data_IF_745616297472
#
_entry.id   IF_745616297472
#
_cell.length_a   1.000
_cell.length_b   1.000
_cell.length_c   1.000
_cell.angle_alpha   90.00
_cell.angle_beta   90.00
_cell.angle_gamma   90.00
#
_symmetry.space_group_name_H-M   'P 1'
#
loop_
_entity.id
_entity.type
_entity.pdbx_description
1 polymer ?
#
# COMPACT_ATOMS: atom_id res chain seq x y z
N UNK A 1 -9.94 37.47 -6.48
CA UNK A 1 -9.32 36.44 -7.39
C UNK A 1 -9.93 35.13 -7.43
N UNK A 2 -11.06 34.24 -8.15
CA UNK A 2 -11.23 32.85 -7.43
C UNK A 2 -10.13 32.06 -8.56
N UNK A 3 -9.63 31.47 -7.04
CA UNK A 3 -8.28 30.79 -7.59
C UNK A 3 -8.90 29.52 -8.10
N UNK A 4 -8.84 28.95 -8.99
CA UNK A 4 -9.41 28.09 -9.88
C UNK A 4 -8.49 26.96 -8.92
N UNK A 5 -9.43 26.29 -8.50
CA UNK A 5 -8.45 24.55 -8.26
C UNK A 5 -9.66 23.32 -9.04
N UNK A 6 -8.72 22.91 -9.74
CA UNK A 6 -9.24 21.57 -9.71
C UNK A 6 -9.99 20.66 -9.13
N UNK A 7 -11.34 20.14 -9.59
CA UNK A 7 -12.21 19.37 -8.59
C UNK A 7 -11.45 18.54 -7.89
N UNK A 8 -11.80 18.24 -6.28
CA UNK A 8 -11.43 16.45 -5.78
C UNK A 8 -11.83 15.84 -6.33
N UNK A 9 -11.26 14.81 -6.95
CA UNK A 9 -11.49 13.02 -7.56
C UNK A 9 -11.31 12.31 -6.58
N UNK A 10 -11.83 11.06 -6.61
CA UNK A 10 -12.04 9.76 -5.90
C UNK A 10 -10.81 9.10 -7.01
N UNK A 11 -9.44 8.68 -6.05
CA UNK A 11 -8.71 7.70 -6.64
C UNK A 11 -9.31 6.93 -6.62
N UNK A 12 -8.90 5.61 -7.91
CA UNK A 12 -9.23 4.32 -7.78
C UNK A 12 -7.74 3.60 -7.95
N UNK A 13 -7.54 2.88 -6.54
CA UNK A 13 -6.07 2.38 -6.64
C UNK A 13 -5.87 0.92 -6.77
N UNK A 14 -4.87 0.25 -6.77
CA UNK A 14 -4.74 -1.25 -6.54
C UNK A 14 -3.19 -1.83 -5.63
N UNK A 15 -3.86 -2.21 -4.53
CA UNK A 15 -2.55 -2.32 -3.48
C UNK A 15 -2.74 -3.86 -3.37
N UNK A 16 -1.25 -4.33 -3.10
CA UNK A 16 -0.58 -5.86 -3.18
C UNK A 16 -0.31 -5.70 -1.52
N UNK A 17 -0.87 -7.03 -1.38
CA UNK A 17 -0.31 -7.76 0.41
C UNK A 17 0.48 -9.11 0.11
N UNK A 18 1.93 -8.54 -0.02
CA UNK A 18 3.05 -9.47 0.04
C UNK A 18 3.28 -9.97 1.71
N UNK A 19 2.95 -11.36 1.66
CA UNK A 19 3.36 -11.83 3.20
C UNK A 19 4.82 -12.71 3.24
N UNK A 20 5.64 -12.22 4.25
CA UNK A 20 7.06 -13.06 4.75
C UNK A 20 6.92 -13.62 5.75
N UNK A 21 7.18 -14.98 5.99
CA UNK A 21 7.29 -15.45 7.98
C UNK A 21 5.82 -14.50 8.80
N UNK A 22 4.81 -14.31 7.94
CA UNK A 22 3.90 -13.96 9.44
C UNK A 22 4.12 -12.28 9.22
N UNK A 23 4.60 -11.34 8.33
CA UNK A 23 5.55 -10.31 8.06
C UNK A 23 4.38 -9.61 6.90
N UNK A 24 4.04 -8.64 7.13
CA UNK A 24 3.80 -7.74 6.19
C UNK A 24 4.49 -6.82 5.06
N UNK A 25 4.48 -6.89 3.80
CA UNK A 25 5.38 -5.88 3.35
C UNK A 25 4.51 -4.43 3.16
N UNK A 26 5.37 -3.23 3.16
CA UNK A 26 4.79 -2.30 3.71
C UNK A 26 6.08 -0.93 3.15
N UNK A 27 5.59 0.19 2.13
CA UNK A 27 6.50 1.36 1.88
C UNK A 27 6.28 2.21 3.43
N UNK A 28 7.48 3.01 3.99
CA UNK A 28 7.23 3.08 5.42
C UNK A 28 6.90 4.83 4.80
N UNK A 29 5.71 5.46 5.78
CA UNK A 29 5.51 6.95 5.38
C UNK A 29 5.61 7.96 6.43
N UNK A 30 6.87 8.80 5.70
CA UNK A 30 7.73 9.21 7.01
C UNK A 30 6.66 10.93 7.18
N UNK A 31 7.16 11.18 8.47
CA UNK A 31 6.43 12.79 8.57
C UNK A 31 7.47 14.08 8.50
N UNK A 32 7.89 14.99 8.24
CA UNK A 32 8.62 16.24 8.05
C UNK A 32 10.14 16.40 8.81
N UNK A 33 9.94 15.48 9.71
CA UNK A 33 10.60 15.21 10.55
C UNK A 33 11.55 14.41 10.27
N UNK A 34 11.28 13.60 9.22
CA UNK A 34 11.82 12.49 8.90
C UNK A 34 11.29 11.06 9.21
N UNK A 35 10.56 10.92 10.66
CA UNK A 35 10.03 9.44 11.61
C UNK A 35 8.82 9.02 10.82
N UNK A 36 9.07 7.34 11.25
CA UNK A 36 7.77 6.91 10.54
C UNK A 36 6.70 7.56 10.83
N UNK A 37 5.46 7.41 10.75
CA UNK A 37 4.41 7.98 11.13
C UNK A 37 3.04 6.96 10.66
N UNK A 38 3.80 5.70 9.53
CA UNK A 38 3.08 4.67 8.82
C UNK A 38 3.13 3.75 8.54
N UNK A 39 3.14 3.22 7.66
CA UNK A 39 2.95 2.16 6.48
C UNK A 39 2.24 1.92 5.86
N UNK A 40 2.34 1.71 4.36
CA UNK A 40 1.16 1.77 3.75
C UNK A 40 1.73 0.03 2.07
N UNK A 41 1.03 -0.71 2.63
CA UNK A 41 1.12 -1.95 1.06
C UNK A 41 1.41 -1.27 -0.52
N UNK A 42 2.13 -1.77 -1.05
CA UNK A 42 2.89 -1.09 -2.17
C UNK A 42 1.83 -1.38 -3.45
N UNK A 43 1.87 -0.54 -4.33
CA UNK A 43 0.52 -0.20 -5.82
C UNK A 43 0.10 1.07 -5.79
N UNK A 44 -0.39 1.26 -6.34
CA UNK A 44 -0.89 2.84 -6.86
C UNK A 44 -2.32 2.68 -7.66
N UNK A 45 -1.87 4.11 -8.25
CA UNK A 45 -3.74 4.25 -8.80
C UNK A 45 -3.59 3.69 -10.52
N UNK A 46 -4.93 3.42 -10.35
CA UNK A 46 -5.47 2.86 -11.43
C UNK A 46 -5.05 3.75 -12.71
N UNK A 47 -4.73 3.39 -14.06
CA UNK A 47 -4.71 4.38 -15.37
C UNK A 47 -6.18 4.18 -15.47
N UNK A 48 -6.77 5.23 -16.88
CA UNK A 48 -8.38 5.32 -17.55
C UNK A 48 -8.05 4.23 -18.31
N UNK A 49 -9.07 3.09 -18.49
CA UNK A 49 -8.63 1.96 -19.20
C UNK A 49 -8.29 0.74 -19.03
N UNK A 50 -7.12 1.01 -17.74
CA UNK A 50 -6.71 -0.10 -17.02
C UNK A 50 -7.30 -0.99 -16.19
N UNK A 51 -7.07 -2.58 -16.29
CA UNK A 51 -7.47 -3.12 -14.88
C UNK A 51 -7.22 -2.94 -13.76
N UNK A 52 -7.58 -2.97 -12.52
CA UNK A 52 -7.20 -2.93 -11.40
C UNK A 52 -5.85 -4.13 -11.25
N UNK A 53 -6.08 -5.11 -11.73
CA UNK A 53 -4.95 -6.49 -11.82
C UNK A 53 -3.84 -6.01 -13.06
N UNK A 54 -4.40 -5.48 -13.80
CA UNK A 54 -3.16 -4.51 -14.64
C UNK A 54 -1.99 -3.72 -14.29
N UNK A 55 -2.80 -2.65 -13.37
CA UNK A 55 -2.48 -1.77 -12.93
C UNK A 55 -1.38 -2.23 -11.61
N UNK A 56 -1.86 -3.12 -10.76
CA UNK A 56 -1.54 -3.81 -9.40
C UNK A 56 0.31 -4.42 -10.26
N UNK A 57 0.02 -5.42 -11.10
CA UNK A 57 0.95 -5.91 -11.96
C UNK A 57 2.33 -4.27 -12.41
N UNK A 58 1.44 -3.42 -13.14
CA UNK A 58 2.48 -2.35 -13.64
C UNK A 58 3.06 -2.18 -12.60
N UNK A 59 2.97 -1.77 -11.19
CA UNK A 59 3.15 -0.69 -10.47
C UNK A 59 4.24 -1.26 -9.53
N UNK A 60 3.99 -2.59 -9.42
CA UNK A 60 5.10 -3.61 -8.52
C UNK A 60 6.43 -3.54 -9.49
N UNK A 61 5.92 -3.78 -11.35
CA UNK A 61 7.10 -3.68 -11.90
C UNK A 61 7.83 -2.71 -11.97
N UNK A 62 7.21 -1.17 -11.80
CA UNK A 62 8.00 0.26 -12.47
C UNK A 62 8.66 0.44 -10.61
N UNK A 63 7.94 -0.04 -9.91
CA UNK A 63 8.28 0.30 -8.31
C UNK A 63 9.71 -0.75 -8.14
N UNK A 64 9.77 -2.02 -8.38
CA UNK A 64 10.24 -2.96 -7.55
C UNK A 64 11.09 -3.76 -8.46
N UNK A 65 10.85 -3.68 -9.87
CA UNK A 65 11.20 -4.09 -10.95
C UNK A 65 10.78 -5.60 -11.57
N UNK A 66 9.89 -6.27 -10.31
CA UNK A 66 9.48 -7.82 -10.55
C UNK A 66 7.84 -8.13 -11.21
N UNK A 67 7.96 -8.88 -11.40
CA UNK A 67 6.31 -9.75 -11.62
C UNK A 67 5.55 -10.40 -10.95
N UNK A 68 4.46 -9.54 -10.19
CA UNK A 68 3.71 -10.23 -9.18
C UNK A 68 2.90 -11.24 -9.54
N UNK A 69 2.29 -12.43 -8.77
CA UNK A 69 1.17 -13.10 -9.31
C UNK A 69 0.08 -12.78 -7.88
N UNK A 70 -0.94 -12.19 -8.19
CA UNK A 70 -2.17 -12.08 -8.20
C UNK A 70 -2.75 -13.46 -7.12
N UNK A 71 -2.82 -13.48 -6.04
CA UNK A 71 -3.00 -15.05 -5.73
C UNK A 71 -4.44 -14.89 -4.63
N UNK A 72 -5.38 -13.73 -4.66
CA UNK A 72 -6.75 -13.94 -3.82
C UNK A 72 -7.72 -12.59 -4.86
N UNK A 73 -9.00 -12.69 -4.55
CA UNK A 73 -9.69 -12.18 -4.50
C UNK A 73 -9.97 -10.80 -4.27
N UNK A 74 -10.11 -9.63 -4.77
CA UNK A 74 -9.76 -8.40 -3.73
C UNK A 74 -10.74 -7.74 -2.91
N UNK A 75 -10.34 -7.68 -1.94
CA UNK A 75 -11.13 -7.12 -0.78
C UNK A 75 -11.39 -5.68 -1.42
N UNK A 76 -12.38 -4.97 -1.45
CA UNK A 76 -12.59 -3.59 -1.94
C UNK A 76 -12.75 -2.49 -0.93
N UNK A 77 -11.97 -1.44 -0.09
CA UNK A 77 -12.03 -0.37 0.78
C UNK A 77 -12.48 0.86 0.12
N UNK A 78 -12.70 1.42 0.92
CA UNK A 78 -13.30 2.89 0.90
C UNK A 78 -12.80 3.95 1.33
N UNK A 79 -11.88 4.62 1.46
CA UNK A 79 -10.90 5.37 2.25
C UNK A 79 -11.04 6.58 2.03
N UNK A 80 -11.69 7.23 3.15
CA UNK A 80 -11.54 9.05 3.52
C UNK A 80 -10.87 9.35 4.46
N UNK A 81 -9.81 9.96 4.14
CA UNK A 81 -8.67 10.80 4.85
C UNK A 81 -8.04 11.87 4.41
N UNK A 82 -7.74 12.92 5.99
CA UNK A 82 -7.06 14.21 5.59
C UNK A 82 -5.32 14.10 5.16
N UNK A 83 -5.56 14.49 4.31
CA UNK A 83 -3.46 14.77 3.99
C UNK A 83 -2.83 15.98 3.81
N UNK A 84 -2.08 16.55 4.56
CA UNK A 84 -1.94 18.09 4.35
C UNK A 84 -3.11 19.11 4.28
N UNK A 85 -4.30 18.70 5.34
CA UNK A 85 -5.13 19.84 4.90
C UNK A 85 -6.49 19.46 4.30
N UNK A 86 -5.85 18.86 3.67
CA UNK A 86 -6.78 18.32 2.00
C UNK A 86 -7.76 16.97 2.47
N UNK A 87 -8.91 16.71 2.09
CA UNK A 87 -9.43 15.45 1.52
C UNK A 87 -8.96 14.56 0.69
N UNK A 88 -8.80 13.47 0.97
CA UNK A 88 -8.44 12.56 -0.09
C UNK A 88 -9.53 11.37 0.07
N UNK A 89 -9.96 10.90 -1.16
CA UNK A 89 -10.91 9.89 -1.43
C UNK A 89 -10.18 8.95 -2.47
N UNK A 90 -10.57 8.12 -1.45
CA UNK A 90 -9.62 6.48 -2.45
C UNK A 90 -10.73 5.37 -2.54
N UNK A 91 -11.26 4.71 -3.37
CA UNK A 91 -11.60 3.39 -4.03
C UNK A 91 -10.34 2.16 -4.25
N UNK A 92 -10.13 1.54 -3.20
CA UNK A 92 -9.23 0.71 -3.21
C UNK A 92 -9.27 -0.67 -3.43
N UNK A 93 -8.95 -1.64 -4.52
CA UNK A 93 -8.65 -3.05 -4.65
C UNK A 93 -7.33 -3.56 -3.89
N UNK A 94 -7.61 -4.25 -3.05
CA UNK A 94 -6.50 -4.76 -2.19
C UNK A 94 -6.36 -6.30 -2.20
N UNK A 95 -5.40 -7.02 -3.03
CA UNK A 95 -5.20 -8.36 -2.59
C UNK A 95 -4.34 -9.49 -2.33
N UNK A 96 -3.56 -10.70 -2.07
CA UNK A 96 -3.19 -11.08 -1.66
C UNK A 96 -2.17 -10.60 -3.13
N UNK A 97 -0.58 -10.73 -3.30
CA UNK A 97 0.38 -11.06 -4.41
C UNK A 97 1.56 -11.92 -3.46
N UNK A 98 1.67 -12.57 -4.35
CA UNK A 98 3.37 -14.08 -4.43
C UNK A 98 4.43 -12.88 -5.27
N UNK A 99 5.62 -13.12 -4.64
CA UNK A 99 7.06 -12.68 -5.54
C UNK A 99 7.29 -13.46 -6.31
N UNK A 100 8.16 -13.23 -7.55
CA UNK A 100 9.20 -14.64 -7.92
C UNK A 100 9.75 -15.34 -7.03
N UNK A 101 10.15 -16.84 -7.12
CA UNK A 101 11.03 -17.12 -6.16
C UNK A 101 12.62 -16.42 -6.18
N UNK A 102 12.83 -16.61 -4.89
CA UNK A 102 14.59 -15.50 -5.01
C UNK A 102 14.18 -14.52 -4.67
N UNK A 103 12.85 -13.93 -5.44
CA UNK A 103 13.25 -12.15 -5.08
C UNK A 103 13.12 -11.46 -3.79
N UNK A 104 14.15 -10.48 -3.35
CA UNK A 104 14.33 -9.95 -2.51
C UNK A 104 14.93 -10.81 -1.11
N UNK A 105 15.45 -12.35 -1.13
CA UNK A 105 15.85 -13.45 -0.34
C UNK A 105 16.75 -12.88 0.81
N UNK A 106 16.81 -12.99 1.72
CA UNK A 106 17.86 -12.13 2.63
C UNK A 106 18.40 -10.93 3.08
N UNK A 107 17.08 -10.30 2.00
CA UNK A 107 17.08 -8.50 2.26
C UNK A 107 16.11 -8.14 3.48
N UNK A 108 16.02 -7.43 4.09
CA UNK A 108 15.40 -6.90 5.36
C UNK A 108 14.45 -5.44 4.92
N UNK A 109 15.11 -5.14 3.71
CA UNK A 109 14.29 -3.63 2.96
C UNK A 109 14.52 -3.67 1.59
N UNK A 110 13.62 -3.44 0.95
CA UNK A 110 13.65 -3.15 -0.61
C UNK A 110 13.91 -1.48 -0.32
N UNK A 111 15.03 -0.77 -1.26
CA UNK A 111 14.81 0.57 -1.70
C UNK A 111 14.72 0.98 -3.00
N UNK A 112 13.51 2.01 -3.22
CA UNK A 112 13.07 2.02 -4.76
C UNK A 112 12.77 4.02 -4.55
N UNK A 113 12.10 4.04 -5.95
CA UNK A 113 11.95 5.13 -6.17
C UNK A 113 10.42 5.44 -7.21
N UNK A 114 9.92 6.30 -6.10
CA UNK A 114 8.82 7.02 -7.19
C UNK A 114 9.13 7.83 -8.14
N UNK A 115 7.45 7.71 -9.04
CA UNK A 115 8.08 8.72 -10.07
C UNK A 115 8.24 10.30 -9.90
N UNK A 116 8.49 10.24 -8.71
CA UNK A 116 8.66 11.78 -8.61
C UNK A 116 10.05 12.23 -8.48
N UNK A 117 10.72 11.05 -8.02
CA UNK A 117 12.21 10.75 -7.82
C UNK A 117 12.23 10.49 -6.18
N UNK A 118 11.60 10.49 -5.47
CA UNK A 118 11.22 10.19 -4.14
C UNK A 118 11.71 8.96 -4.18
N UNK A 119 12.88 8.49 -2.77
CA UNK A 119 13.65 7.23 -2.08
C UNK A 119 12.35 6.22 -1.31
N UNK A 120 11.68 5.71 -2.12
CA UNK A 120 11.04 5.26 -0.84
C UNK A 120 11.60 3.72 -0.35
N UNK A 121 11.13 3.30 1.15
CA UNK A 121 11.85 2.65 1.67
C UNK A 121 10.61 1.47 1.83
N UNK A 122 10.24 0.12 1.69
CA UNK A 122 9.84 -1.08 1.68
C UNK A 122 10.16 -1.80 3.06
N UNK A 123 9.63 -2.13 3.92
CA UNK A 123 9.37 -3.57 5.08
C UNK A 123 8.73 -4.55 5.09
N UNK A 124 9.02 -5.78 5.87
CA UNK A 124 7.94 -6.64 6.27
C UNK A 124 8.07 -6.45 7.75
N UNK A 125 6.67 -5.54 7.86
CA UNK A 125 6.36 -5.63 9.35
C UNK A 125 5.51 -6.22 9.76
N UNK A 126 5.62 -6.51 11.78
CA UNK A 126 4.61 -7.43 12.25
C UNK A 126 3.36 -6.77 12.67
N UNK A 127 2.04 -6.99 12.09
CA UNK A 127 0.96 -6.94 12.15
C UNK A 127 0.35 -6.34 13.88
N UNK A 128 1.14 -6.73 14.55
CA UNK A 128 1.16 -6.50 16.09
C UNK A 128 1.68 -5.39 16.58
N UNK A 129 2.66 -5.06 15.47
CA UNK A 129 3.46 -3.61 15.73
C UNK A 129 2.83 -2.31 14.97
N UNK A 130 2.05 -2.78 14.41
CA UNK A 130 1.32 -1.74 13.77
C UNK A 130 -0.17 -0.84 14.86
N UNK A 131 -0.51 0.10 14.31
CA UNK A 131 -1.72 0.98 14.98
C UNK A 131 -1.80 0.44 16.34
N UNK A 132 -0.66 0.87 17.18
CA UNK A 132 -0.36 0.71 18.67
C UNK A 132 0.18 2.04 19.24
N UNK A 133 -0.09 2.76 20.46
CA UNK A 133 0.25 3.91 20.90
C UNK A 133 1.73 3.65 20.65
N UNK A 134 2.30 4.82 20.03
CA UNK A 134 3.63 5.45 19.56
C UNK A 134 4.04 4.52 18.78
N UNK A 135 3.48 3.53 18.23
CA UNK A 135 3.73 2.35 16.68
C UNK A 135 3.54 3.54 15.63
N UNK A 136 3.91 2.71 13.96
CA UNK A 136 3.58 3.19 13.04
C UNK A 136 2.09 2.99 12.96
N UNK A 137 1.07 3.66 12.20
CA UNK A 137 -0.11 3.55 11.49
C UNK A 137 -0.50 2.60 10.17
N UNK A 138 -1.16 1.85 10.18
CA UNK A 138 -1.12 1.17 9.04
C UNK A 138 -2.52 1.61 8.40
N UNK A 139 -1.86 2.31 6.32
CA UNK A 139 -2.94 2.85 5.79
C UNK A 139 -2.98 1.79 4.79
N UNK A 140 -4.63 1.84 4.11
CA UNK A 140 -5.34 2.90 4.27
C UNK A 140 -5.96 2.36 5.88
N UNK A 141 -6.72 3.86 6.61
CA UNK A 141 -7.28 3.04 7.94
C UNK A 141 -8.25 2.50 7.74
N UNK A 142 -8.10 0.84 8.80
CA UNK A 142 -8.95 -0.25 8.91
C UNK A 142 -8.52 -1.34 8.54
N UNK A 143 -7.47 -1.42 7.40
CA UNK A 143 -6.91 -2.57 6.85
C UNK A 143 -6.61 -3.39 8.06
N UNK A 144 -5.99 -2.83 8.83
CA UNK A 144 -5.63 -4.13 9.43
C UNK A 144 -7.06 -5.13 10.51
N UNK A 145 -7.92 -4.66 10.80
CA UNK A 145 -8.96 -5.02 11.27
C UNK A 145 -9.48 -5.98 9.88
N UNK A 146 -10.08 -5.64 8.77
CA UNK A 146 -10.13 -6.46 7.92
C UNK A 146 -8.87 -7.72 7.96
N UNK A 147 -7.58 -7.31 8.21
CA UNK A 147 -6.74 -8.54 7.81
C UNK A 147 -6.92 -9.64 9.19
N UNK A 148 -7.26 -8.81 10.07
CA UNK A 148 -7.84 -9.83 11.06
C UNK A 148 -9.18 -10.73 11.31
N UNK A 149 -9.95 -10.12 10.50
CA UNK A 149 -11.07 -10.96 10.69
C UNK A 149 -11.16 -12.01 9.52
N UNK A 150 -10.38 -11.94 8.87
CA UNK A 150 -9.85 -12.92 7.43
C UNK A 150 -9.21 -14.06 7.87
N UNK A 151 -8.50 -13.82 8.83
CA UNK A 151 -7.92 -15.00 9.93
C UNK A 151 -8.09 -15.55 10.51
N UNK A 152 -9.18 -15.28 11.41
CA UNK A 152 -10.14 -15.84 12.15
C UNK A 152 -11.65 -16.63 11.79
N UNK A 153 -11.45 -16.33 10.11
CA UNK A 153 -12.78 -17.39 9.31
C UNK A 153 -12.35 -18.34 9.07
N UNK A 154 -11.26 -19.03 8.97
CA UNK A 154 -10.30 -20.18 8.26
C UNK A 154 -10.41 -21.25 9.74
N UNK A 155 -11.66 -21.20 9.71
CA UNK A 155 -11.81 -23.21 10.74
C UNK A 155 -13.21 -23.71 10.53
#
# INVERSE_FOLDING_TARGET
MTTWRPHPHIRVVAIGLNWRDGRLLAAEVRDDAGRIKGVRPLGGEIEFGESWRTALVREFNEELGIHVTITSEPLVLENIFEHEGSTGHEVMFVCEVTFPDGAFDGQDRIDFREDNGEQIVARWFDLAGLDVDGGPSLYPTGLKDVLRSRKGGSN
#
